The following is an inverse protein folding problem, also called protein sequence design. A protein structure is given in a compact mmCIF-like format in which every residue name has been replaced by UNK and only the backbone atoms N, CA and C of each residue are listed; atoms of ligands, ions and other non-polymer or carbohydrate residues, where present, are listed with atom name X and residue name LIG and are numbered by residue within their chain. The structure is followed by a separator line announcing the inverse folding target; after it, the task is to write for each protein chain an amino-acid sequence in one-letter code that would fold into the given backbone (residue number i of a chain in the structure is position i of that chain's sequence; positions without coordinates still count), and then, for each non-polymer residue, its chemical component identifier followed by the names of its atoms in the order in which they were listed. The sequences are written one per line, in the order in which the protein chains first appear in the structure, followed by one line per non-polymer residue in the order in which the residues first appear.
data_IF_773939541624
#
_entry.id   IF_773939541624
#
_cell.length_a   1.000
_cell.length_b   1.000
_cell.length_c   1.000
_cell.angle_alpha   90.00
_cell.angle_beta   90.00
_cell.angle_gamma   90.00
#
_symmetry.space_group_name_H-M   'P 1'
#
loop_
_entity.id
_entity.type
_entity.pdbx_description
1 polymer ?
#
# COMPACT_ATOMS: atom_id res chain seq x y z
N UNK A 1 16.99 43.27 -14.58
CA UNK A 1 16.06 44.28 -14.37
C UNK A 1 14.71 44.05 -15.67
N UNK A 2 13.88 42.95 -15.40
CA UNK A 2 12.61 43.13 -16.18
C UNK A 2 11.46 42.38 -14.97
N UNK A 3 10.24 43.20 -15.06
CA UNK A 3 9.43 43.02 -13.97
C UNK A 3 8.65 42.22 -14.35
N UNK A 4 8.29 41.15 -15.01
CA UNK A 4 6.90 40.61 -14.89
C UNK A 4 5.72 40.56 -14.30
N UNK A 5 4.95 41.22 -14.17
CA UNK A 5 3.85 41.44 -13.53
C UNK A 5 2.44 40.28 -13.23
N UNK A 6 2.46 39.60 -12.71
CA UNK A 6 0.91 38.55 -12.88
C UNK A 6 0.22 38.88 -11.81
N UNK A 7 -0.50 39.85 -12.29
CA UNK A 7 -1.87 40.17 -11.22
C UNK A 7 -2.87 39.19 -11.49
N UNK A 8 -3.02 38.81 -10.09
CA UNK A 8 -5.09 38.39 -9.58
C UNK A 8 -5.77 37.75 -10.57
N UNK A 9 -5.71 36.76 -10.04
CA UNK A 9 -7.47 35.65 -10.03
C UNK A 9 -7.59 35.29 -9.14
N UNK A 10 -8.02 35.72 -7.71
CA UNK A 10 -8.16 35.56 -6.82
C UNK A 10 -10.13 35.56 -7.16
N UNK A 11 -10.30 34.57 -7.62
CA UNK A 11 -11.89 34.32 -7.96
C UNK A 11 -12.82 34.15 -6.56
N UNK A 12 -13.23 34.94 -6.30
CA UNK A 12 -14.57 35.22 -5.07
C UNK A 12 -15.29 34.42 -5.20
N UNK A 13 -15.63 32.96 -4.65
CA UNK A 13 -16.88 32.64 -4.82
C UNK A 13 -17.67 32.68 -3.84
N UNK A 14 -17.91 33.73 -3.27
CA UNK A 14 -18.73 34.07 -2.38
C UNK A 14 -19.65 34.72 -2.50
N UNK A 15 -21.24 33.75 -3.17
CA UNK A 15 -22.60 34.90 -3.48
C UNK A 15 -23.23 33.89 -4.05
N UNK A 16 -24.46 33.61 -3.10
CA UNK A 16 -25.81 33.32 -3.74
C UNK A 16 -25.86 31.58 -3.62
N UNK A 17 -26.17 31.03 -2.09
CA UNK A 17 -27.44 30.30 -1.84
C UNK A 17 -28.28 30.67 -0.49
N UNK A 18 -28.93 31.66 -0.89
CA UNK A 18 -30.12 32.07 0.07
C UNK A 18 -30.95 31.81 -0.77
N UNK A 19 -32.37 30.81 0.07
CA UNK A 19 -33.61 30.94 -0.39
C UNK A 19 -34.15 30.15 -1.06
N UNK A 20 -33.99 28.91 -0.63
CA UNK A 20 -34.44 27.52 -1.86
C UNK A 20 -35.54 27.00 -0.59
N UNK A 21 -36.90 27.58 -0.91
CA UNK A 21 -38.18 26.81 0.15
C UNK A 21 -37.37 25.09 -0.03
N UNK A 22 -37.56 24.77 1.34
CA UNK A 22 -37.65 23.22 1.88
C UNK A 22 -38.78 22.21 1.19
N UNK A 23 -39.07 22.02 -0.27
CA UNK A 23 -39.98 21.02 -0.35
C UNK A 23 -39.89 20.21 0.97
N UNK A 24 -41.20 19.06 1.26
CA UNK A 24 -41.54 18.70 2.38
C UNK A 24 -40.92 17.37 1.76
N UNK A 25 -40.15 16.56 2.45
CA UNK A 25 -40.08 15.25 2.03
C UNK A 25 -41.08 14.17 2.00
N UNK A 26 -40.92 13.47 1.14
CA UNK A 26 -42.59 12.65 1.14
C UNK A 26 -41.63 11.38 2.24
N UNK A 27 -43.25 11.29 3.09
CA UNK A 27 -42.83 9.93 4.24
C UNK A 27 -43.29 9.11 3.32
N UNK A 28 -42.22 7.84 4.60
CA UNK A 28 -41.79 6.66 3.97
C UNK A 28 -43.05 5.90 4.16
N UNK A 29 -44.33 6.20 3.17
CA UNK A 29 -45.41 4.96 3.22
C UNK A 29 -45.19 3.74 2.03
N UNK A 30 -45.13 2.68 2.68
CA UNK A 30 -45.76 1.24 2.21
C UNK A 30 -45.55 1.40 0.72
N UNK A 31 -44.46 0.49 0.08
CA UNK A 31 -44.33 -0.19 -0.91
C UNK A 31 -44.93 -1.59 -0.12
N UNK A 32 -46.43 -1.89 -0.47
CA UNK A 32 -46.83 -3.35 -0.74
C UNK A 32 -46.09 -4.00 -1.61
N UNK A 33 -46.08 -4.99 -1.61
CA UNK A 33 -45.54 -6.14 -2.64
C UNK A 33 -46.54 -5.55 -3.55
N UNK A 34 -45.54 -6.49 -4.72
CA UNK A 34 -45.62 -6.83 -5.98
C UNK A 34 -45.25 -8.35 -6.04
N UNK A 35 -46.03 -9.55 -5.63
CA UNK A 35 -45.61 -10.63 -5.49
C UNK A 35 -45.91 -11.52 -7.12
N UNK A 36 -44.85 -11.23 -7.91
CA UNK A 36 -44.60 -11.53 -9.62
C UNK A 36 -44.09 -12.99 -9.56
N UNK A 37 -44.84 -13.72 -8.97
CA UNK A 37 -44.79 -15.18 -9.18
C UNK A 37 -44.66 -15.93 -11.02
N UNK A 38 -43.18 -15.87 -11.15
CA UNK A 38 -42.63 -16.53 -12.35
C UNK A 38 -42.62 -17.78 -11.95
N UNK A 39 -43.98 -18.52 -12.67
CA UNK A 39 -43.96 -20.33 -13.08
C UNK A 39 -43.31 -20.46 -13.70
N UNK A 40 -42.21 -20.89 -13.01
CA UNK A 40 -40.68 -21.66 -14.20
C UNK A 40 -41.24 -23.27 -13.99
N UNK A 41 -41.75 -23.69 -15.12
CA UNK A 41 -42.45 -24.64 -15.35
C UNK A 41 -41.19 -25.33 -15.96
N UNK A 42 -40.97 -26.72 -15.61
CA UNK A 42 -39.92 -27.48 -16.16
C UNK A 42 -39.98 -27.85 -17.48
N UNK A 43 -38.96 -28.03 -18.32
CA UNK A 43 -38.87 -28.95 -19.09
C UNK A 43 -37.95 -30.06 -18.67
N UNK A 44 -37.81 -31.30 -18.35
CA UNK A 44 -36.77 -32.70 -18.58
C UNK A 44 -36.69 -32.65 -19.80
N UNK A 45 -35.55 -33.81 -19.96
CA UNK A 45 -34.97 -34.42 -21.25
C UNK A 45 -33.49 -34.01 -21.10
N UNK A 46 -32.54 -34.66 -21.26
CA UNK A 46 -32.12 -35.65 -22.00
C UNK A 46 -30.56 -36.48 -21.14
N UNK A 47 -31.27 -37.75 -21.19
CA UNK A 47 -30.03 -38.52 -20.83
C UNK A 47 -29.66 -39.26 -21.69
N UNK A 48 -28.31 -38.55 -22.26
CA UNK A 48 -27.86 -39.82 -22.78
C UNK A 48 -26.47 -40.15 -22.40
N UNK A 49 -25.70 -40.79 -21.82
CA UNK A 49 -25.22 -42.28 -22.49
C UNK A 49 -24.87 -42.23 -23.28
N UNK A 50 -23.45 -42.66 -23.62
CA UNK A 50 -22.68 -43.07 -24.36
C UNK A 50 -21.26 -42.87 -24.01
N UNK A 51 -20.64 -44.35 -23.60
CA UNK A 51 -19.06 -45.03 -23.60
C UNK A 51 -18.29 -44.84 -24.72
N UNK A 52 -17.41 -45.05 -24.38
CA UNK A 52 -16.39 -45.98 -25.28
C UNK A 52 -15.15 -44.33 -26.00
N UNK A 53 -13.96 -45.08 -25.86
CA UNK A 53 -12.86 -45.70 -26.23
C UNK A 53 -11.66 -45.70 -25.59
N UNK A 54 -11.09 -46.70 -25.12
CA UNK A 54 -9.64 -46.64 -25.18
C UNK A 54 -9.04 -46.00 -26.23
N UNK A 55 -7.50 -45.83 -26.21
CA UNK A 55 -6.16 -46.41 -26.93
C UNK A 55 -5.91 -44.72 -27.85
N UNK A 56 -4.84 -44.21 -27.90
CA UNK A 56 -4.13 -43.86 -29.57
C UNK A 56 -2.65 -42.97 -28.90
N UNK A 57 -1.45 -44.08 -28.55
CA UNK A 57 -0.50 -43.89 -29.20
C UNK A 57 -0.19 -43.27 -30.97
N UNK A 58 0.42 -41.95 -30.79
CA UNK A 58 1.07 -42.02 -32.22
C UNK A 58 1.34 -40.60 -32.28
N UNK A 59 2.37 -39.72 -31.54
CA UNK A 59 3.85 -39.09 -32.33
C UNK A 59 3.41 -38.95 -33.86
N UNK A 60 4.25 -37.48 -34.27
CA UNK A 60 4.22 -36.64 -34.62
C UNK A 60 5.03 -35.49 -34.73
N UNK A 61 5.60 -35.32 -34.96
CA UNK A 61 6.14 -33.37 -35.09
C UNK A 61 5.42 -32.64 -35.94
N UNK A 62 5.72 -31.43 -35.15
CA UNK A 62 5.39 -30.08 -36.30
C UNK A 62 6.92 -29.02 -35.94
N UNK A 63 7.59 -28.40 -36.82
CA UNK A 63 8.54 -27.94 -37.27
C UNK A 63 8.65 -26.73 -36.59
N UNK A 64 9.85 -26.14 -36.06
CA UNK A 64 9.94 -24.84 -35.82
C UNK A 64 9.90 -23.98 -37.10
N UNK A 65 9.03 -22.61 -37.31
CA UNK A 65 9.11 -21.63 -38.29
C UNK A 65 10.46 -20.47 -38.40
N UNK A 66 11.57 -21.08 -39.30
CA UNK A 66 12.21 -20.23 -39.61
C UNK A 66 11.61 -19.04 -40.27
N UNK A 67 12.17 -17.66 -39.85
CA UNK A 67 11.80 -17.04 -41.07
C UNK A 67 12.74 -15.87 -40.95
N UNK A 68 13.72 -16.35 -41.77
CA UNK A 68 14.58 -15.58 -42.63
C UNK A 68 13.75 -14.66 -43.73
N UNK A 69 13.96 -13.06 -43.40
CA UNK A 69 13.00 -12.24 -43.97
C UNK A 69 13.42 -11.36 -44.54
N UNK A 70 14.77 -10.93 -44.88
CA UNK A 70 15.01 -9.87 -45.71
C UNK A 70 13.92 -8.96 -46.78
N UNK A 71 14.06 -7.82 -46.58
CA UNK A 71 13.16 -6.78 -47.43
C UNK A 71 13.69 -5.12 -46.98
N UNK A 72 14.53 -4.90 -48.09
CA UNK A 72 14.92 -3.66 -48.40
C UNK A 72 13.61 -3.16 -49.23
N UNK A 73 13.94 -1.22 -49.27
CA UNK A 73 13.60 -0.50 -49.51
C UNK A 73 12.18 0.26 -49.45
N UNK A 74 12.29 1.38 -48.55
CA UNK A 74 10.91 2.06 -48.19
C UNK A 74 11.58 3.51 -48.04
N UNK A 75 12.59 4.75 -48.65
CA UNK A 75 13.03 5.46 -48.24
C UNK A 75 11.65 6.53 -49.17
N UNK A 76 10.91 6.89 -48.58
CA UNK A 76 9.92 8.22 -48.33
C UNK A 76 10.69 9.46 -48.03
N UNK A 77 11.29 10.34 -49.18
CA UNK A 77 11.65 11.53 -49.11
C UNK A 77 10.64 12.29 -49.28
N UNK A 78 10.52 13.06 -47.99
CA UNK A 78 10.02 14.25 -48.42
C UNK A 78 9.41 14.66 -46.52
N UNK A 79 10.86 15.54 -45.87
CA UNK A 79 9.90 17.06 -45.64
C UNK A 79 11.14 17.17 -45.08
N UNK A 80 11.76 18.36 -45.69
CA UNK A 80 12.95 19.10 -45.04
C UNK A 80 12.58 20.32 -43.98
N UNK A 81 12.23 20.12 -42.80
CA UNK A 81 12.24 21.05 -41.78
C UNK A 81 13.70 21.56 -41.37
N UNK A 82 14.28 22.39 -41.56
CA UNK A 82 15.16 22.95 -41.79
C UNK A 82 14.99 23.87 -39.85
N UNK A 83 15.75 22.83 -39.36
CA UNK A 83 15.72 23.52 -37.66
C UNK A 83 17.43 23.98 -36.80
N UNK A 84 17.11 24.78 -37.07
CA UNK A 84 18.87 25.47 -36.60
C UNK A 84 19.30 25.39 -35.53
N UNK A 85 20.36 25.19 -35.48
CA UNK A 85 21.49 24.83 -34.54
C UNK A 85 21.15 24.34 -33.16
N UNK A 86 21.43 23.36 -32.86
CA UNK A 86 21.45 22.55 -31.45
C UNK A 86 22.81 22.02 -31.26
N UNK A 87 23.77 23.01 -30.73
CA UNK A 87 25.23 22.00 -29.94
C UNK A 87 25.13 21.23 -29.20
N UNK A 88 25.03 19.71 -29.78
CA UNK A 88 24.98 18.44 -29.21
C UNK A 88 26.31 18.72 -28.02
N UNK A 89 26.35 18.76 -26.57
CA UNK A 89 27.63 18.45 -26.02
C UNK A 89 27.47 17.32 -25.54
N UNK A 90 28.23 16.04 -26.14
CA UNK A 90 28.45 14.99 -25.62
C UNK A 90 28.61 14.78 -24.00
N UNK A 91 27.72 14.27 -23.13
CA UNK A 91 28.51 13.75 -22.02
C UNK A 91 29.91 12.90 -21.97
N UNK A 92 31.28 13.15 -21.95
CA UNK A 92 31.96 12.05 -22.02
C UNK A 92 31.93 11.53 -20.52
N UNK A 93 31.87 9.86 -21.06
CA UNK A 93 32.27 9.10 -20.14
C UNK A 93 33.72 8.61 -19.91
N UNK A 94 33.53 9.54 -18.73
CA UNK A 94 35.23 9.60 -17.80
C UNK A 94 35.06 7.98 -17.08
N UNK A 95 35.85 7.58 -17.58
CA UNK A 95 36.22 6.38 -16.28
C UNK A 95 37.40 6.45 -15.58
N UNK A 96 36.66 6.56 -14.58
CA UNK A 96 37.88 7.23 -13.33
C UNK A 96 38.41 5.60 -12.54
N UNK A 97 39.47 5.04 -13.09
CA UNK A 97 40.15 3.96 -12.29
C UNK A 97 40.82 4.56 -11.12
N UNK A 98 40.33 4.33 -10.44
CA UNK A 98 40.73 4.41 -8.66
C UNK A 98 41.30 3.34 -7.94
N UNK A 99 42.74 3.31 -8.26
CA UNK A 99 43.67 2.76 -7.65
C UNK A 99 44.23 3.45 -6.87
N UNK A 100 44.06 3.03 -5.46
CA UNK A 100 45.32 3.23 -4.01
C UNK A 100 45.19 2.04 -3.46
N UNK A 101 46.07 1.44 -3.43
CA UNK A 101 46.85 0.62 -2.67
C UNK A 101 48.14 1.57 -1.80
N UNK A 102 47.47 1.45 -0.15
CA UNK A 102 48.09 2.00 0.67
C UNK A 102 47.79 1.72 2.11
N UNK A 103 48.84 0.52 2.40
CA UNK A 103 49.71 0.43 3.36
C UNK A 103 49.66 1.65 4.64
N UNK A 104 48.72 1.79 5.22
CA UNK A 104 49.24 2.68 6.94
C UNK A 104 49.06 1.69 8.12
N UNK A 105 49.91 0.78 8.73
CA UNK A 105 50.09 0.35 9.90
C UNK A 105 50.35 1.61 10.62
N UNK A 106 49.93 1.07 11.89
CA UNK A 106 50.29 2.01 13.28
C UNK A 106 48.76 2.09 14.14
N UNK A 107 49.15 1.08 14.75
CA UNK A 107 49.44 1.32 16.63
C UNK A 107 49.21 2.69 17.08
N UNK A 108 48.01 2.14 18.15
CA UNK A 108 48.37 3.48 19.19
C UNK A 108 47.09 2.83 20.42
N UNK A 109 48.10 2.27 21.49
CA UNK A 109 47.13 1.96 22.89
C UNK A 109 47.05 2.95 23.66
N UNK A 110 46.58 2.43 24.70
CA UNK A 110 45.99 3.57 25.94
C UNK A 110 45.15 4.75 26.51
N UNK A 111 44.42 4.17 26.93
CA UNK A 111 43.92 5.82 27.20
C UNK A 111 42.49 5.36 28.13
N UNK A 112 43.18 4.24 29.53
CA UNK A 112 42.24 5.07 30.67
C UNK A 112 42.89 5.86 31.36
N UNK A 113 41.24 6.49 32.05
CA UNK A 113 41.20 7.73 33.10
C UNK A 113 40.61 7.07 34.38
N UNK A 114 40.98 6.32 35.09
CA UNK A 114 40.75 6.24 36.66
C UNK A 114 40.27 7.45 37.21
N UNK A 115 38.90 7.42 37.73
CA UNK A 115 38.89 8.75 38.93
C UNK A 115 38.22 7.78 40.06
N UNK A 116 39.31 8.18 40.96
CA UNK A 116 39.09 7.86 42.46
C UNK A 116 38.11 7.45 43.64
N UNK A 117 38.05 6.35 43.95
CA UNK A 117 37.24 5.86 45.09
C UNK A 117 37.42 6.86 46.25
N UNK A 118 36.60 7.11 47.14
CA UNK A 118 36.56 6.44 48.62
C UNK A 118 35.36 5.90 48.99
N UNK A 119 35.47 4.60 49.89
CA UNK A 119 35.24 3.77 50.96
C UNK A 119 33.85 3.47 51.66
N UNK A 120 33.51 2.45 51.59
CA UNK A 120 32.50 1.43 53.02
C UNK A 120 31.20 2.48 53.23
N UNK A 121 30.36 1.66 52.71
CA UNK A 121 29.12 1.48 54.04
C UNK A 121 28.91 0.18 54.32
N UNK A 122 29.11 -0.74 55.55
CA UNK A 122 28.73 -1.87 55.66
C UNK A 122 27.36 -1.63 55.80
N UNK A 123 26.60 -2.53 55.80
CA UNK A 123 25.55 -3.42 56.74
C UNK A 123 24.99 -4.66 56.38
N UNK A 124 25.30 -5.76 56.94
CA UNK A 124 25.14 -6.71 57.12
C UNK A 124 23.50 -6.59 57.89
N UNK A 125 23.43 -8.18 58.11
CA UNK A 125 21.54 -8.19 58.67
C UNK A 125 20.75 -8.46 57.89
N UNK A 126 20.05 -9.78 57.47
CA UNK A 126 19.45 -10.74 57.78
C UNK A 126 17.57 -10.39 58.48
N UNK A 127 16.65 -9.80 58.14
CA UNK A 127 15.31 -10.23 58.80
C UNK A 127 14.52 -11.02 57.40
N UNK A 128 14.02 -12.18 57.65
CA UNK A 128 13.17 -13.01 57.02
C UNK A 128 11.99 -11.91 57.48
N UNK A 129 10.77 -11.34 56.31
CA UNK A 129 9.62 -11.09 56.81
C UNK A 129 8.57 -11.76 55.10
N UNK A 130 8.13 -12.48 55.56
CA UNK A 130 6.61 -12.96 54.52
C UNK A 130 5.99 -12.10 54.50
N UNK A 131 5.31 -12.13 53.50
CA UNK A 131 3.55 -11.80 53.42
C UNK A 131 4.07 -10.19 53.01
N UNK A 132 3.56 -9.57 51.84
CA UNK A 132 2.43 -9.45 51.43
C UNK A 132 2.83 -9.78 49.74
N UNK A 133 1.74 -10.01 48.81
CA UNK A 133 2.19 -9.65 47.28
C UNK A 133 0.80 -8.80 46.95
N UNK A 134 1.57 -7.49 47.62
CA UNK A 134 1.04 -6.13 46.99
C UNK A 134 0.91 -6.22 45.56
N UNK A 135 0.44 -6.01 44.71
CA UNK A 135 0.17 -5.33 43.68
C UNK A 135 -0.15 -4.21 43.49
N UNK A 136 0.89 -3.32 43.39
CA UNK A 136 1.34 -1.83 43.41
C UNK A 136 0.70 -1.25 42.12
N UNK A 137 -0.99 -0.98 42.43
CA UNK A 137 -1.40 -0.44 41.59
C UNK A 137 -0.77 1.29 42.17
N UNK A 138 0.45 1.28 41.35
CA UNK A 138 0.40 2.54 41.27
C UNK A 138 -0.22 3.28 40.39
N UNK A 139 -1.28 3.85 40.96
CA UNK A 139 -2.39 4.90 40.43
C UNK A 139 -1.83 6.43 40.16
N UNK A 140 -0.77 6.09 40.05
CA UNK A 140 -0.47 7.47 39.54
C UNK A 140 -1.42 8.31 38.99
N UNK A 141 -1.91 9.78 39.50
CA UNK A 141 -3.09 10.58 39.54
C UNK A 141 -2.39 11.25 38.20
N UNK A 142 -1.56 11.41 37.41
CA UNK A 142 -1.15 12.28 36.21
C UNK A 142 -2.83 11.78 35.67
N UNK A 143 -3.99 12.91 35.65
CA UNK A 143 -4.76 12.97 34.59
C UNK A 143 -3.86 13.15 33.12
N UNK A 144 -3.72 11.62 32.85
CA UNK A 144 -3.64 11.20 31.34
C UNK A 144 -5.13 12.11 30.81
N UNK A 145 -5.21 12.95 30.07
CA UNK A 145 -6.32 13.61 29.45
C UNK A 145 -6.00 12.83 28.30
N UNK A 146 -5.01 11.67 27.96
CA UNK A 146 -5.10 11.50 26.45
C UNK A 146 -6.05 10.33 26.79
N UNK A 147 -7.28 10.11 25.88
CA UNK A 147 -8.52 9.44 25.58
C UNK A 147 -7.98 8.09 25.58
N UNK A 148 -7.92 7.18 26.99
CA UNK A 148 -7.63 5.82 27.34
C UNK A 148 -8.83 5.37 26.39
N UNK A 149 -8.45 5.13 24.93
CA UNK A 149 -8.72 4.27 23.99
C UNK A 149 -9.12 2.64 24.16
N UNK A 150 -10.08 2.21 24.77
CA UNK A 150 -9.98 1.14 25.44
C UNK A 150 -10.45 -0.05 24.35
N UNK A 151 -9.46 -1.05 24.09
CA UNK A 151 -9.29 -2.12 22.90
C UNK A 151 -10.79 -2.96 23.64
N UNK A 152 -11.46 -3.02 22.66
CA UNK A 152 -12.41 -4.49 22.50
C UNK A 152 -11.41 -5.45 22.43
N UNK A 153 -12.43 -6.71 23.05
CA UNK A 153 -11.80 -8.17 22.34
C UNK A 153 -11.61 -8.68 20.93
N UNK A 154 -10.36 -8.83 20.59
CA UNK A 154 -9.90 -9.03 19.27
C UNK A 154 -9.29 -7.57 18.41
N UNK A 155 -9.56 -6.99 19.14
CA UNK A 155 -8.82 -5.75 19.15
C UNK A 155 -7.44 -5.29 19.10
N UNK A 156 -6.11 -4.40 18.38
CA UNK A 156 -5.13 -4.79 18.94
C UNK A 156 -4.59 -3.50 18.52
N UNK A 157 -3.65 -2.88 18.89
CA UNK A 157 -2.85 -2.05 18.55
C UNK A 157 -0.81 -2.01 18.34
N UNK A 158 -0.82 -3.54 18.88
CA UNK A 158 0.32 -4.40 19.04
C UNK A 158 0.22 -5.75 18.66
N UNK A 159 1.52 -6.59 18.84
CA UNK A 159 1.36 -7.93 18.69
C UNK A 159 1.33 -8.54 20.45
N UNK A 160 1.65 -7.43 21.24
CA UNK A 160 1.29 -7.96 22.50
C UNK A 160 -0.01 -7.95 23.06
N UNK A 161 -1.23 -7.51 22.33
CA UNK A 161 -2.22 -7.26 22.60
C UNK A 161 -3.29 -8.51 22.25
N UNK A 162 -2.67 -9.82 21.65
CA UNK A 162 -2.98 -10.93 20.59
C UNK A 162 -2.54 -11.92 21.52
N UNK A 163 -3.27 -12.85 21.30
CA UNK A 163 -2.94 -14.35 21.86
C UNK A 163 -2.12 -14.80 21.34
N UNK A 164 -1.67 -15.55 21.64
CA UNK A 164 0.03 -16.60 21.20
C UNK A 164 0.32 -16.95 19.80
N UNK A 165 -0.53 -16.73 19.46
CA UNK A 165 -0.43 -17.13 17.85
C UNK A 165 -1.37 -16.37 16.86
N UNK A 166 -1.51 -14.86 17.40
CA UNK A 166 -2.38 -13.98 16.57
C UNK A 166 -1.99 -13.03 16.40
N UNK A 167 -1.76 -12.33 15.17
CA UNK A 167 -1.01 -11.51 14.47
C UNK A 167 -1.85 -9.78 14.87
N UNK A 168 -1.14 -8.65 15.21
CA UNK A 168 -2.26 -7.78 15.15
C UNK A 168 -2.14 -7.04 13.70
N UNK A 169 -3.41 -7.10 12.71
CA UNK A 169 -3.09 -6.81 11.47
C UNK A 169 -4.09 -5.29 11.73
N UNK A 170 -3.50 -4.59 10.72
CA UNK A 170 -4.47 -3.29 10.43
C UNK A 170 -5.16 -2.91 9.30
N UNK A 171 -6.46 -2.65 9.64
CA UNK A 171 -7.79 -2.68 8.73
C UNK A 171 -7.40 -2.99 7.42
N UNK A 172 -6.62 -2.04 6.92
CA UNK A 172 -6.27 -1.44 5.46
C UNK A 172 -4.84 -1.80 5.05
N UNK A 173 -4.40 -2.48 6.34
CA UNK A 173 -2.92 -3.11 5.35
C UNK A 173 -2.91 -3.89 4.96
N UNK A 174 -2.37 -4.47 3.54
CA UNK A 174 -2.38 -5.72 2.80
C UNK A 174 -2.45 -7.24 3.65
N UNK A 175 -3.22 -8.20 2.79
CA UNK A 175 -3.32 -9.23 4.07
C UNK A 175 -2.40 -9.81 3.86
N UNK A 176 -2.09 -10.31 5.24
CA UNK A 176 -0.95 -11.27 5.98
C UNK A 176 -0.53 -12.19 4.82
N UNK A 177 0.22 -12.77 4.39
CA UNK A 177 0.33 -13.98 3.36
C UNK A 177 1.37 -14.92 4.21
N UNK A 178 0.06 -16.34 4.18
CA UNK A 178 0.81 -17.42 4.73
C UNK A 178 1.72 -18.09 3.80
N UNK A 179 1.05 -19.06 2.75
CA UNK A 179 2.25 -19.38 1.69
C UNK A 179 1.77 -18.47 0.41
N UNK A 180 2.84 -18.47 0.11
CA UNK A 180 3.23 -17.58 -1.67
C UNK A 180 2.77 -18.39 -2.40
N UNK A 181 2.23 -17.52 -3.22
CA UNK A 181 1.57 -18.16 -4.85
C UNK A 181 2.29 -17.91 -5.79
N UNK A 182 2.19 -18.82 -7.12
CA UNK A 182 3.13 -18.30 -8.25
C UNK A 182 1.38 -17.69 -8.92
N UNK A 183 1.25 -16.72 -9.40
CA UNK A 183 0.31 -16.19 -10.47
C UNK A 183 0.34 -17.29 -11.75
N UNK A 184 -1.43 -17.65 -12.40
CA UNK A 184 -1.02 -18.05 -13.63
C UNK A 184 -0.83 -17.06 -14.82
N UNK A 185 -0.43 -15.83 -14.60
CA UNK A 185 -0.32 -15.04 -16.31
C UNK A 185 0.25 -13.94 -15.06
N UNK A 186 1.83 -14.01 -15.35
CA UNK A 186 2.64 -13.00 -15.02
C UNK A 186 2.55 -11.56 -16.04
N UNK A 187 2.76 -10.95 -15.94
CA UNK A 187 3.60 -9.55 -16.80
C UNK A 187 4.57 -9.03 -16.55
N UNK A 188 4.95 -8.22 -17.68
CA UNK A 188 6.40 -6.53 -17.40
C UNK A 188 5.80 -5.99 -17.07
N UNK A 189 4.90 -5.57 -17.48
CA UNK A 189 3.96 -4.20 -17.59
C UNK A 189 2.73 -3.82 -18.48
N UNK A 190 2.12 -2.90 -18.15
CA UNK A 190 0.80 -2.87 -18.67
C UNK A 190 0.42 -2.99 -20.01
N UNK A 191 1.35 -2.82 -20.97
CA UNK A 191 1.26 -3.21 -22.44
C UNK A 191 1.33 -4.55 -22.98
N UNK A 192 1.67 -5.42 -21.84
CA UNK A 192 1.75 -7.28 -22.15
C UNK A 192 0.06 -7.67 -21.18
N UNK A 193 -0.68 -6.63 -20.46
CA UNK A 193 -1.96 -6.71 -20.29
C UNK A 193 -3.11 -6.11 -21.33
N UNK A 194 -2.96 -5.00 -21.21
CA UNK A 194 -3.37 -4.45 -22.57
C UNK A 194 -3.76 -5.19 -23.97
N UNK A 195 -3.44 -6.78 -24.48
CA UNK A 195 -3.18 -7.62 -25.48
C UNK A 195 -4.53 -8.53 -24.94
N UNK A 196 -4.86 -8.45 -23.74
CA UNK A 196 -6.15 -9.16 -23.33
C UNK A 196 -7.14 -8.47 -23.22
N UNK A 197 -7.07 -7.27 -22.62
CA UNK A 197 -7.81 -6.01 -22.60
C UNK A 197 -7.61 -4.71 -22.21
N UNK A 198 -7.97 -3.67 -23.17
CA UNK A 198 -7.55 -2.24 -22.56
C UNK A 198 -7.44 -2.02 -21.13
N UNK A 199 -8.20 -2.19 -20.48
CA UNK A 199 -9.05 -1.37 -18.85
C UNK A 199 -7.31 -2.37 -17.93
N UNK A 200 -7.17 -3.25 -18.70
CA UNK A 200 -5.86 -4.02 -17.46
C UNK A 200 -4.58 -3.63 -16.91
N UNK A 201 -4.24 -3.64 -15.91
CA UNK A 201 -2.78 -2.84 -15.56
C UNK A 201 -2.04 -4.23 -14.85
N UNK A 202 -0.52 -4.04 -14.92
CA UNK A 202 0.12 -5.18 -14.26
C UNK A 202 0.34 -4.80 -13.01
N UNK A 203 0.10 -5.54 -12.08
CA UNK A 203 -0.08 -5.20 -10.70
C UNK A 203 0.79 -5.84 -10.16
N UNK A 204 1.51 -5.66 -8.96
CA UNK A 204 2.62 -6.73 -8.44
C UNK A 204 1.45 -7.49 -7.61
N UNK A 205 1.14 -8.79 -7.34
CA UNK A 205 0.71 -9.91 -6.54
C UNK A 205 1.09 -9.65 -4.70
N UNK A 206 0.37 -9.39 -4.30
CA UNK A 206 0.56 -9.41 -2.86
C UNK A 206 0.63 -10.80 -2.85
N UNK A 207 1.77 -11.28 -1.92
CA UNK A 207 2.45 -12.69 -1.72
C UNK A 207 2.43 -13.63 -3.04
N UNK A 208 2.99 -12.94 -3.73
CA UNK A 208 3.80 -13.43 -5.20
C UNK A 208 5.03 -14.47 -4.51
N UNK A 209 5.72 -15.34 -4.95
CA UNK A 209 6.73 -16.21 -4.72
C UNK A 209 8.07 -15.72 -4.78
N UNK A 210 8.10 -14.74 -5.82
CA UNK A 210 8.93 -13.94 -6.53
C UNK A 210 8.74 -12.60 -7.07
N UNK A 211 7.46 -12.04 -6.32
CA UNK A 211 7.48 -10.93 -6.48
C UNK A 211 6.96 -10.68 -8.23
N UNK A 212 5.81 -11.38 -8.66
CA UNK A 212 5.69 -11.79 -9.43
C UNK A 212 4.16 -10.50 -9.48
N UNK A 213 3.99 -9.94 -10.80
CA UNK A 213 2.90 -9.44 -11.53
C UNK A 213 2.13 -9.73 -11.84
N UNK A 214 0.90 -9.62 -12.56
CA UNK A 214 -0.39 -10.23 -13.06
C UNK A 214 -1.17 -9.64 -13.42
N UNK A 215 -2.06 -9.52 -14.58
CA UNK A 215 -2.77 -8.49 -15.44
C UNK A 215 -4.42 -8.45 -14.84
N UNK A 216 -4.44 -7.19 -14.00
CA UNK A 216 -5.68 -7.21 -13.48
C UNK A 216 -6.69 -6.04 -13.66
N UNK A 217 -7.80 -6.12 -14.18
CA UNK A 217 -8.97 -4.92 -13.75
C UNK A 217 -8.24 -3.65 -13.10
N UNK A 218 -8.07 -2.68 -14.00
CA UNK A 218 -7.24 -1.41 -13.43
C UNK A 218 -8.43 -0.44 -12.87
N UNK A 219 -7.92 0.57 -11.77
CA UNK A 219 -8.85 1.23 -10.92
C UNK A 219 -10.01 2.01 -11.48
N UNK A 220 -9.91 2.09 -12.95
CA UNK A 220 -10.83 3.09 -14.02
C UNK A 220 -12.04 2.27 -13.74
N UNK A 221 -11.92 0.75 -14.07
CA UNK A 221 -13.35 0.14 -14.31
C UNK A 221 -13.36 -0.59 -12.84
N UNK A 222 -12.90 -0.71 -11.70
CA UNK A 222 -13.03 -0.99 -10.32
C UNK A 222 -12.74 -0.10 -9.23
N UNK A 223 -13.20 1.64 -9.33
CA UNK A 223 -13.04 2.26 -8.90
C UNK A 223 -12.20 2.22 -6.90
N UNK A 224 -13.22 1.17 -6.49
CA UNK A 224 -13.17 0.43 -5.05
C UNK A 224 -11.73 -0.06 -4.59
N UNK A 225 -11.16 -0.77 -5.73
CA UNK A 225 -9.50 -0.84 -5.54
C UNK A 225 -8.75 0.06 -4.96
N UNK A 226 -9.10 0.96 -5.17
CA UNK A 226 -8.51 2.27 -4.76
C UNK A 226 -8.43 2.13 -3.15
N UNK A 227 -7.59 2.20 -2.34
CA UNK A 227 -7.68 2.74 -0.76
C UNK A 227 -8.71 4.02 -0.51
N UNK A 228 -9.26 4.15 0.29
CA UNK A 228 -9.91 5.96 0.40
C UNK A 228 -8.92 7.14 0.59
N UNK A 229 -7.69 6.85 0.57
CA UNK A 229 -6.41 7.67 0.35
C UNK A 229 -5.69 7.39 -1.13
N UNK A 230 -6.22 6.70 -1.67
CA UNK A 230 -5.55 6.85 -2.79
C UNK A 230 -6.53 7.51 -4.43
N UNK A 231 -6.00 7.75 -5.15
CA UNK A 231 -6.92 8.35 -6.46
C UNK A 231 -6.12 6.96 -7.93
N UNK A 232 -7.63 6.44 -8.88
CA UNK A 232 -7.32 6.32 -9.84
C UNK A 232 -6.35 7.14 -10.64
N UNK A 233 -5.38 6.79 -11.35
CA UNK A 233 -4.83 7.45 -11.89
C UNK A 233 -5.40 7.22 -13.50
N UNK A 234 -4.79 8.15 -14.97
CA UNK A 234 -5.21 7.92 -16.07
C UNK A 234 -4.60 6.62 -16.36
N UNK A 235 -3.63 6.13 -16.09
CA UNK A 235 -3.09 4.97 -16.66
C UNK A 235 -3.93 3.51 -15.51
N UNK A 236 -5.13 3.84 -14.68
CA UNK A 236 -5.85 2.61 -14.20
C UNK A 236 -5.08 1.86 -13.09
N UNK A 237 -3.93 3.17 -12.31
CA UNK A 237 -3.12 2.46 -11.38
C UNK A 237 -3.67 3.18 -9.77
N UNK A 238 -3.78 2.39 -9.15
CA UNK A 238 -4.34 3.30 -7.43
C UNK A 238 -2.64 4.37 -7.03
N UNK A 239 -2.56 5.48 -6.75
CA UNK A 239 -1.85 6.43 -6.32
C UNK A 239 -2.32 7.31 -5.30
N UNK A 240 -0.80 7.38 -4.24
CA UNK A 240 -1.70 8.20 -3.10
C UNK A 240 -1.87 9.33 -3.53
N UNK A 241 -3.00 9.95 -2.67
CA UNK A 241 -3.68 11.21 -3.00
C UNK A 241 -2.89 12.39 -3.30
N UNK A 242 -2.71 13.35 -3.78
CA UNK A 242 -1.63 14.45 -3.77
C UNK A 242 -1.82 15.49 -2.98
N UNK A 243 -0.64 16.07 -2.26
CA UNK A 243 -1.15 17.05 -1.22
C UNK A 243 -0.17 17.78 -1.36
N UNK A 244 -0.55 19.10 -1.22
CA UNK A 244 0.47 20.57 -1.02
C UNK A 244 0.89 20.65 0.65
N UNK A 245 -0.25 20.57 1.43
CA UNK A 245 -0.13 20.85 2.81
C UNK A 245 -0.73 19.98 3.89
N UNK A 246 -0.55 19.35 4.92
CA UNK A 246 -0.93 18.64 5.85
C UNK A 246 -2.73 18.52 5.71
N UNK A 247 -2.76 19.73 5.67
CA UNK A 247 -4.46 19.80 5.38
C UNK A 247 -5.31 19.08 4.35
N UNK A 248 -4.54 19.19 3.17
CA UNK A 248 -5.12 18.26 2.28
C UNK A 248 -5.62 16.91 2.12
N UNK A 249 -4.72 16.29 3.16
CA UNK A 249 -4.74 14.65 3.26
C UNK A 249 -5.78 14.50 4.64
N UNK A 250 -6.23 13.04 4.98
CA UNK A 250 -7.25 12.42 5.79
C UNK A 250 -6.28 12.68 7.22
N UNK A 251 -7.06 12.15 8.21
CA UNK A 251 -6.61 12.55 9.56
C UNK A 251 -5.51 11.86 9.74
N UNK A 252 -5.47 10.56 9.38
CA UNK A 252 -4.11 9.61 9.37
C UNK A 252 -3.25 9.75 8.96
N UNK A 253 -3.30 10.62 7.75
CA UNK A 253 -2.15 10.74 7.02
C UNK A 253 -1.40 11.96 6.94
N UNK A 254 -0.02 12.26 6.62
CA UNK A 254 0.43 13.49 6.53
C UNK A 254 0.83 13.75 5.29
N UNK A 255 1.21 14.56 4.63
CA UNK A 255 1.79 15.32 3.12
C UNK A 255 3.12 15.27 3.21
N UNK A 256 3.66 14.11 2.97
CA UNK A 256 4.64 13.98 2.28
C UNK A 256 5.59 13.75 0.90
N UNK A 257 6.71 15.07 0.71
CA UNK A 257 7.11 14.98 -0.97
C UNK A 257 5.99 15.11 -1.94
N UNK A 258 5.03 15.77 -1.63
CA UNK A 258 3.51 16.24 -2.29
C UNK A 258 2.93 14.93 -2.25
N UNK A 259 2.97 13.89 -1.31
CA UNK A 259 1.83 13.27 -1.52
C UNK A 259 1.38 12.64 -0.45
N UNK A 260 0.45 12.15 -0.05
CA UNK A 260 -0.47 11.61 1.19
C UNK A 260 0.31 10.45 1.69
N UNK A 261 0.76 10.34 2.64
CA UNK A 261 1.27 9.34 3.48
C UNK A 261 0.90 8.83 4.76
N UNK A 262 0.50 7.59 5.41
CA UNK A 262 0.32 7.47 6.84
C UNK A 262 1.22 7.86 7.73
N UNK A 263 1.01 8.72 8.48
CA UNK A 263 1.68 9.23 10.10
C UNK A 263 2.36 8.12 10.54
N UNK A 264 3.17 8.13 11.27
CA UNK A 264 4.33 7.36 12.23
C UNK A 264 3.84 7.98 13.40
N UNK A 265 3.63 6.88 14.43
CA UNK A 265 3.06 7.01 16.12
C UNK A 265 3.96 5.98 16.57
N UNK A 266 3.96 7.09 17.86
CA UNK A 266 4.90 6.22 19.40
C UNK A 266 3.79 5.87 20.16
N UNK A 267 2.36 6.58 20.25
CA UNK A 267 1.54 6.22 21.22
C UNK A 267 0.34 6.69 20.18
N UNK A 268 -0.85 6.85 20.87
CA UNK A 268 -2.24 6.91 20.43
C UNK A 268 -2.16 8.74 20.21
N UNK A 269 -1.67 9.39 21.25
CA UNK A 269 -1.21 10.75 21.48
C UNK A 269 -0.79 11.61 19.92
N UNK A 270 -0.35 10.63 19.48
CA UNK A 270 0.13 11.43 17.80
C UNK A 270 -0.61 10.76 16.75
N UNK A 271 -1.56 10.31 16.91
CA UNK A 271 -2.60 9.92 16.00
C UNK A 271 -4.07 10.78 16.81
N UNK A 272 -4.65 11.20 15.48
CA UNK A 272 -6.61 11.14 15.92
C UNK A 272 -7.04 10.70 16.48
N UNK A 273 -6.66 8.77 16.50
CA UNK A 273 -7.55 7.91 16.78
C UNK A 273 -6.24 6.98 17.54
N UNK A 274 -5.93 6.11 16.41
CA UNK A 274 -5.50 4.51 16.96
C UNK A 274 -3.48 4.37 16.21
N UNK A 275 -3.10 4.47 17.06
CA UNK A 275 -1.36 4.01 16.57
C UNK A 275 -1.18 2.32 16.45
N UNK A 276 -1.39 2.14 15.33
CA UNK A 276 -0.96 0.39 15.37
C UNK A 276 0.10 -0.08 14.45
N UNK A 277 0.95 -0.65 15.59
CA UNK A 277 2.22 -1.04 14.83
C UNK A 277 2.97 0.56 14.33
N UNK A 278 3.21 1.22 15.31
CA UNK A 278 3.69 2.79 14.57
C UNK A 278 3.20 3.29 13.76
N UNK A 279 2.30 2.98 12.82
CA UNK A 279 0.80 3.87 11.77
C UNK A 279 0.43 4.34 12.34
N UNK A 280 -1.09 5.72 12.14
CA UNK A 280 -1.84 5.97 12.59
C UNK A 280 -3.19 4.96 12.04
N UNK A 281 -4.16 5.06 12.78
CA UNK A 281 -5.40 4.55 11.96
C UNK A 281 -6.50 4.95 12.42
N UNK A 282 -7.38 5.55 11.46
CA UNK A 282 -9.07 5.56 12.02
C UNK A 282 -9.39 4.43 12.96
N UNK A 283 -9.13 3.12 12.77
CA UNK A 283 -9.97 2.11 13.61
C UNK A 283 -8.48 1.47 14.20
N UNK A 284 -8.89 0.36 15.55
CA UNK A 284 -7.77 -0.81 15.90
C UNK A 284 -7.60 -1.24 14.82
N UNK A 285 -5.94 -2.45 15.21
CA UNK A 285 -6.26 -3.66 14.58
C UNK A 285 -6.71 -4.61 15.11
N UNK A 286 -7.07 -5.35 14.39
CA UNK A 286 -7.35 -6.69 14.50
C UNK A 286 -6.47 -7.85 14.96
N UNK A 287 -6.53 -8.75 15.59
CA UNK A 287 -5.72 -9.74 16.05
C UNK A 287 -6.24 -10.73 15.23
N UNK A 288 -5.18 -11.69 14.37
CA UNK A 288 -5.89 -12.41 13.00
C UNK A 288 -4.67 -13.76 13.43
N UNK A 289 -5.10 -14.76 13.40
CA UNK A 289 -4.60 -16.19 13.40
C UNK A 289 -3.23 -15.42 11.66
N UNK A 290 -2.49 -16.17 11.11
CA UNK A 290 -1.35 -16.30 10.48
C UNK A 290 -2.46 -16.76 9.20
N UNK A 291 -2.33 -16.42 8.33
CA UNK A 291 -2.74 -17.53 6.98
C UNK A 291 -1.98 -18.62 7.18
N UNK A 292 -3.01 -19.92 6.99
CA UNK A 292 -1.73 -21.33 6.67
C UNK A 292 -0.84 -21.23 5.44
#
# INVERSE_FOLDING_TARGET
MKHLIFLLAAGSCLLACAGGEIAPLPSPGDTAGADDGLDLKGTAADEGDDGGVMGGTVDSGSPLPSSDGGGDDGVNEADVIESEDIEQQSPDLGSSDGGSSDDVTEDSDAGTSDGPLPLDVQSTDDTASTVDTGSSSDVGNGADTGTNLTLQAGQCMSGKDCSNFELCAAMDAPPMCGICFSPPTTCDGDASCKKDNADYICKSVICACSGEKECQAGCSVNPEQCKSWEVCDLSGHCSAMACAQAGDCLPAFECNAGSCARKSCKSNDDCSAWCVKGKCYSEPGKCMMPPP
#
